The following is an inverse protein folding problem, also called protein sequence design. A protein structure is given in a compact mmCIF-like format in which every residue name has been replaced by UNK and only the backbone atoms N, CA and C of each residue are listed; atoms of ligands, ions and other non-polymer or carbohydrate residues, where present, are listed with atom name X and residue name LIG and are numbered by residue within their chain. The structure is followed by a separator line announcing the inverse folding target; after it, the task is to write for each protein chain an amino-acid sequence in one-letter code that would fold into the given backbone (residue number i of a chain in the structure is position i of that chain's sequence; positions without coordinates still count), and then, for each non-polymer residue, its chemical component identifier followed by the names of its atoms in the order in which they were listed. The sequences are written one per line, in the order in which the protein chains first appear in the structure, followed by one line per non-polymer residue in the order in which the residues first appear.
data_IF_227355969887
#
_entry.id   IF_227355969887
#
_cell.length_a   1.000
_cell.length_b   1.000
_cell.length_c   1.000
_cell.angle_alpha   90.00
_cell.angle_beta   90.00
_cell.angle_gamma   90.00
#
_symmetry.space_group_name_H-M   'P 1'
#
loop_
_entity.id
_entity.type
_entity.pdbx_description
1 polymer ?
#
# COMPACT_ATOMS: atom_id res chain seq x y z
N UNK A 1 3.56 5.87 4.98
CA UNK A 1 2.18 6.05 4.43
C UNK A 1 2.13 7.07 6.29
N UNK A 2 2.19 8.58 6.09
CA UNK A 2 1.58 9.17 6.58
C UNK A 2 0.30 9.89 5.99
N UNK A 3 -0.67 10.34 6.55
CA UNK A 3 -1.96 11.72 6.28
C UNK A 3 -1.35 12.26 5.38
N UNK A 4 -2.02 12.48 3.98
CA UNK A 4 -1.74 13.52 2.68
C UNK A 4 0.06 12.80 2.34
N UNK A 5 0.23 11.84 2.28
CA UNK A 5 0.87 11.37 1.70
C UNK A 5 1.00 10.77 0.80
N UNK A 6 1.66 11.02 -1.14
CA UNK A 6 1.83 10.64 -1.94
C UNK A 6 2.02 8.87 -1.95
N UNK A 7 0.56 8.14 -2.62
CA UNK A 7 0.69 6.50 -2.41
C UNK A 7 0.61 6.50 -3.93
N UNK A 8 1.33 5.51 -4.25
CA UNK A 8 0.56 4.41 -5.71
C UNK A 8 -0.14 3.28 -5.27
N UNK A 9 -0.89 3.10 -5.85
CA UNK A 9 -2.23 1.97 -5.69
C UNK A 9 -2.00 1.07 -7.04
N UNK A 10 -2.09 -0.28 -7.15
CA UNK A 10 -1.40 -1.19 -8.01
C UNK A 10 -3.03 -2.32 -7.53
N UNK A 11 -3.40 -2.17 -8.71
CA UNK A 11 -4.54 -3.25 -8.36
C UNK A 11 -4.73 -4.66 -9.18
N UNK A 12 -4.52 -5.36 -8.14
CA UNK A 12 -4.23 -6.74 -8.60
C UNK A 12 -5.56 -7.75 -9.73
N UNK A 13 -6.47 -7.13 -9.47
CA UNK A 13 -7.61 -7.67 -9.99
C UNK A 13 -7.90 -7.38 -11.58
N UNK A 14 -7.47 -5.61 -11.69
CA UNK A 14 -7.89 -5.60 -12.99
C UNK A 14 -6.55 -5.04 -14.10
N UNK A 15 -5.24 -4.45 -12.78
CA UNK A 15 -3.96 -4.64 -13.96
C UNK A 15 -3.71 -3.03 -13.73
N UNK A 16 -4.82 -1.83 -13.31
CA UNK A 16 -4.39 -0.67 -12.94
C UNK A 16 -3.70 -0.06 -11.92
N UNK A 17 -3.09 0.94 -12.59
CA UNK A 17 -1.91 1.52 -11.65
C UNK A 17 -2.02 2.93 -11.48
N UNK A 18 -2.03 3.92 -10.71
CA UNK A 18 -2.33 4.90 -10.42
C UNK A 18 -1.53 5.36 -9.24
N UNK A 19 -1.19 6.84 -9.16
CA UNK A 19 -0.76 7.72 -8.20
C UNK A 19 -1.95 8.65 -7.61
N UNK A 20 -1.92 8.87 -6.11
CA UNK A 20 -2.88 9.15 -5.56
C UNK A 20 -1.95 10.03 -4.16
N UNK A 21 -3.35 10.48 -3.48
CA UNK A 21 -2.63 10.48 -1.79
C UNK A 21 -3.90 10.18 -0.66
N UNK A 22 -2.65 9.69 0.63
CA UNK A 22 -3.64 9.18 1.08
C UNK A 22 -4.33 10.16 2.11
N UNK A 23 -5.51 9.96 2.68
CA UNK A 23 -6.51 10.46 3.78
C UNK A 23 -6.97 9.35 4.73
N UNK A 24 -6.68 10.01 6.06
CA UNK A 24 -6.95 9.27 7.26
C UNK A 24 -8.31 8.88 7.30
N UNK A 25 -8.47 7.50 7.66
CA UNK A 25 -10.20 6.87 7.96
C UNK A 25 -10.20 6.68 9.65
N UNK A 26 -11.23 5.72 10.21
CA UNK A 26 -11.56 5.68 11.11
C UNK A 26 -10.54 4.55 11.94
N UNK A 27 -9.86 4.73 12.72
CA UNK A 27 -9.11 3.60 13.66
C UNK A 27 -9.34 2.18 13.71
N UNK A 28 -8.98 1.14 13.47
CA UNK A 28 -9.89 0.08 13.37
C UNK A 28 -10.83 -0.34 12.43
N UNK A 29 -11.09 0.77 11.38
CA UNK A 29 -11.94 0.30 11.12
C UNK A 29 -12.07 -0.39 9.31
N UNK A 30 -10.65 -1.20 9.13
CA UNK A 30 -10.15 -1.66 7.89
C UNK A 30 -10.60 -0.93 6.71
N UNK A 31 -10.78 -0.25 6.60
CA UNK A 31 -11.96 0.60 5.02
C UNK A 31 -10.52 1.11 4.30
N UNK A 32 -10.33 0.86 3.54
CA UNK A 32 -10.18 1.33 2.24
C UNK A 32 -10.80 1.75 1.25
N UNK A 33 -11.07 2.86 1.23
CA UNK A 33 -11.79 3.70 0.19
C UNK A 33 -11.35 4.45 -0.86
N UNK A 34 -11.21 3.96 -2.37
CA UNK A 34 -10.91 4.88 -3.55
C UNK A 34 -11.91 5.88 -3.77
N UNK A 35 -11.73 7.19 -3.65
CA UNK A 35 -12.25 8.19 -3.56
C UNK A 35 -12.52 9.15 -5.37
N UNK A 36 -13.43 9.80 -5.44
CA UNK A 36 -13.34 10.62 -6.78
C UNK A 36 -12.99 9.83 -7.51
N UNK A 37 -11.76 10.89 -8.94
CA UNK A 37 -11.73 10.59 -10.15
C UNK A 37 -11.02 8.71 -9.91
N UNK A 38 -10.56 8.76 -8.92
CA UNK A 38 -9.44 6.98 -8.27
C UNK A 38 -10.78 6.27 -8.16
N UNK A 39 -11.83 6.24 -8.40
CA UNK A 39 -12.82 5.32 -7.98
C UNK A 39 -13.07 4.54 -9.46
N UNK A 40 -12.79 5.58 -10.57
CA UNK A 40 -13.02 4.54 -11.95
C UNK A 40 -11.90 3.44 -11.85
N UNK A 41 -10.92 3.43 -10.97
CA UNK A 41 -9.75 2.35 -11.54
C UNK A 41 -9.71 1.57 -10.56
N UNK A 42 -10.57 1.06 -9.59
CA UNK A 42 -10.76 0.08 -8.77
C UNK A 42 -12.39 0.16 -7.84
N UNK A 43 -13.23 -1.40 -7.74
CA UNK A 43 -14.27 -1.14 -7.81
C UNK A 43 -13.99 -1.90 -5.95
N UNK A 44 -15.30 -1.96 -5.59
CA UNK A 44 -15.55 -2.86 -4.22
C UNK A 44 -15.60 -4.08 -4.13
N UNK A 45 -14.48 -4.81 -3.57
CA UNK A 45 -13.96 -6.06 -3.49
C UNK A 45 -12.24 -6.16 -4.26
N UNK A 46 -12.00 -5.18 -4.97
CA UNK A 46 -10.53 -5.43 -5.67
C UNK A 46 -9.52 -5.75 -4.28
N UNK A 47 -8.55 -6.45 -4.89
CA UNK A 47 -7.30 -7.11 -4.15
C UNK A 47 -6.18 -5.62 -4.63
N UNK A 48 -5.71 -4.73 -4.11
CA UNK A 48 -4.78 -3.49 -4.34
C UNK A 48 -3.42 -3.63 -3.47
N UNK A 49 -2.58 -3.54 -3.79
CA UNK A 49 -1.44 -3.24 -2.67
C UNK A 49 -1.17 -1.24 -3.01
N UNK A 50 -1.37 -1.24 -1.93
CA UNK A 50 -0.77 0.46 -1.69
C UNK A 50 0.93 0.85 -0.85
N UNK A 51 1.57 1.51 -2.02
CA UNK A 51 2.78 1.75 -1.84
C UNK A 51 3.10 3.21 -1.53
N UNK A 52 4.25 3.49 -0.99
CA UNK A 52 4.81 5.07 -0.52
C UNK A 52 5.77 4.58 -0.72
N UNK A 53 6.84 5.93 -1.36
CA UNK A 53 8.13 6.06 -1.61
C UNK A 53 9.02 6.71 -0.90
N UNK A 54 10.58 6.87 -0.61
CA UNK A 54 11.05 7.64 -0.02
C UNK A 54 12.37 7.85 -0.69
N UNK A 55 12.89 8.92 -0.97
CA UNK A 55 14.44 9.10 -1.23
C UNK A 55 15.13 9.39 0.12
N UNK A 56 16.51 8.11 -0.57
CA UNK A 56 17.23 8.09 0.83
C UNK A 56 18.71 8.35 -0.28
N UNK A 57 19.61 8.43 0.92
CA UNK A 57 21.00 8.68 0.24
C UNK A 57 21.08 7.01 0.22
N UNK A 58 22.53 6.86 -0.10
CA UNK A 58 22.89 5.96 0.00
C UNK A 58 23.36 4.96 1.34
N UNK A 59 24.21 6.29 2.03
CA UNK A 59 24.28 5.65 3.34
C UNK A 59 23.15 5.68 4.06
N UNK A 60 21.87 5.70 3.88
CA UNK A 60 20.66 5.68 4.58
C UNK A 60 20.45 4.15 4.05
N UNK A 61 20.17 3.79 2.96
CA UNK A 61 19.93 2.99 2.04
C UNK A 61 20.38 1.74 2.79
N UNK A 62 21.75 1.62 3.25
CA UNK A 62 22.32 0.51 3.61
C UNK A 62 21.72 -0.22 4.67
N UNK A 63 20.98 0.73 5.73
CA UNK A 63 20.30 0.66 7.15
C UNK A 63 18.93 0.56 6.75
N UNK A 64 18.06 0.41 5.56
CA UNK A 64 17.06 1.10 5.32
C UNK A 64 16.44 -0.35 5.46
N UNK A 65 15.22 -0.60 6.30
CA UNK A 65 14.33 -1.48 5.85
C UNK A 65 12.50 -1.15 5.37
N UNK A 66 12.57 -1.41 4.90
CA UNK A 66 10.63 -1.13 4.53
C UNK A 66 9.51 -1.78 5.43
N UNK A 67 8.67 -1.34 5.85
CA UNK A 67 7.25 -2.02 6.48
C UNK A 67 7.03 -2.47 5.41
N UNK A 68 6.22 -3.89 5.85
CA UNK A 68 5.03 -4.66 4.99
C UNK A 68 4.70 -4.92 5.64
N UNK A 69 3.22 -4.88 5.53
CA UNK A 69 1.93 -5.00 6.20
C UNK A 69 1.03 -5.98 5.47
N UNK A 70 1.03 -7.06 5.86
CA UNK A 70 -0.37 -8.40 5.09
C UNK A 70 -1.34 -8.18 5.85
N UNK A 71 -2.35 -7.91 5.45
CA UNK A 71 -3.53 -8.02 5.80
C UNK A 71 -4.64 -9.31 5.44
N UNK A 72 -5.45 -9.46 5.71
CA UNK A 72 -6.40 -10.95 5.57
C UNK A 72 -7.80 -10.52 4.51
N UNK A 73 -8.61 -11.30 3.95
CA UNK A 73 -9.99 -10.69 3.16
C UNK A 73 -10.57 -9.64 3.96
N UNK A 74 -10.63 -9.64 5.23
CA UNK A 74 -11.23 -8.42 6.29
C UNK A 74 -10.57 -7.23 6.50
N UNK A 75 -9.25 -6.96 5.80
CA UNK A 75 -8.50 -6.14 5.92
C UNK A 75 -7.65 -5.98 7.48
N UNK A 76 -7.87 -6.94 7.74
CA UNK A 76 -7.15 -6.92 9.08
C UNK A 76 -5.88 -7.71 9.20
N UNK A 77 -4.78 -7.11 10.20
CA UNK A 77 -3.71 -7.34 9.80
C UNK A 77 -3.34 -8.69 10.29
N UNK A 78 -2.74 -9.74 9.29
CA UNK A 78 -2.34 -10.72 10.40
C UNK A 78 -0.64 -10.79 10.60
N UNK A 79 0.23 -10.34 9.50
CA UNK A 79 1.64 -9.91 10.19
C UNK A 79 2.52 -8.56 9.59
N UNK A 80 3.45 -8.51 10.02
CA UNK A 80 3.88 -7.14 9.20
C UNK A 80 5.60 -7.93 9.02
N UNK A 81 6.40 -8.05 8.22
CA UNK A 81 7.32 -7.52 7.78
C UNK A 81 8.50 -6.52 7.36
N UNK A 82 9.92 -6.77 7.27
CA UNK A 82 10.45 -5.86 6.70
C UNK A 82 12.12 -6.26 5.91
N UNK A 83 11.41 -7.60 5.20
CA UNK A 83 11.91 -8.07 4.03
C UNK A 83 11.25 -9.24 3.60
N UNK A 84 11.64 -9.28 1.70
CA UNK A 84 11.22 -10.04 1.08
C UNK A 84 11.78 -11.17 0.87
N UNK A 85 11.35 -12.24 0.57
CA UNK A 85 12.52 -13.84 0.57
C UNK A 85 13.21 -13.93 -0.65
N UNK A 86 14.06 -13.75 -1.15
CA UNK A 86 14.77 -14.25 -2.33
C UNK A 86 13.87 -15.56 -2.91
N UNK A 87 13.11 -15.21 -4.01
CA UNK A 87 12.86 -15.33 -4.99
C UNK A 87 13.47 -16.65 -5.86
N UNK A 88 13.22 -17.68 -5.56
CA UNK A 88 13.90 -19.35 -5.88
C UNK A 88 13.30 -19.40 -7.38
N UNK A 89 14.37 -20.17 -8.66
CA UNK A 89 13.90 -20.64 -9.55
C UNK A 89 13.44 -22.06 -9.29
#
# INVERSE_FOLDING_TARGET
IQEYEQIEIYNVSNGERFTTYAIRAEDGSGIISVNGAAAHRADPGDIIIICAYVGLTQQELASFKPKLVYLDEQNHITHTRNTIPVQVA
#
